data_IF_212886489709
#
_entry.id   IF_212886489709
#
_cell.length_a   1.000
_cell.length_b   1.000
_cell.length_c   1.000
_cell.angle_alpha   90.00
_cell.angle_beta   90.00
_cell.angle_gamma   90.00
#
_symmetry.space_group_name_H-M   'P 1'
#
loop_
_entity.id
_entity.type
_entity.pdbx_description
1 polymer ?
#
# COMPACT_ATOMS: atom_id res chain seq x y z
N UNK A 1 -17.37 1.16 -12.32
CA UNK A 1 -17.33 2.15 -10.84
C UNK A 1 -18.58 2.90 -11.32
N UNK A 2 -19.32 3.42 -12.09
CA UNK A 2 -20.84 3.90 -12.21
C UNK A 2 -21.76 2.70 -12.36
N UNK A 3 -21.87 1.86 -12.17
CA UNK A 3 -22.91 0.34 -12.26
C UNK A 3 -23.40 0.26 -10.71
N UNK A 4 -22.60 0.76 -10.05
CA UNK A 4 -23.11 0.08 -8.59
C UNK A 4 -23.84 1.05 -7.92
N UNK A 5 -24.19 1.97 -8.05
CA UNK A 5 -25.25 3.07 -7.77
C UNK A 5 -24.96 3.27 -6.32
N UNK A 6 -23.77 3.43 -5.39
CA UNK A 6 -23.05 3.51 -4.12
C UNK A 6 -23.70 5.02 -3.82
N UNK A 7 -24.52 5.45 -4.13
CA UNK A 7 -25.06 6.49 -3.71
C UNK A 7 -25.92 7.37 -2.60
N UNK A 8 -25.76 6.44 -1.52
CA UNK A 8 -25.91 6.58 0.00
C UNK A 8 -24.79 6.27 0.67
N UNK A 9 -24.69 7.05 1.84
CA UNK A 9 -23.72 6.93 3.36
C UNK A 9 -23.65 5.42 3.25
N UNK A 10 -24.66 4.69 3.41
CA UNK A 10 -25.05 3.66 4.07
C UNK A 10 -24.30 1.76 2.68
N UNK A 11 -24.63 2.69 1.56
CA UNK A 11 -24.35 1.74 0.37
C UNK A 11 -22.69 1.77 0.09
N UNK A 12 -22.26 3.40 0.42
CA UNK A 12 -20.33 3.34 1.09
C UNK A 12 -20.07 2.66 1.72
N UNK A 13 -20.38 2.42 2.89
CA UNK A 13 -19.83 2.47 3.94
C UNK A 13 -19.57 0.54 3.94
N UNK A 14 -21.09 0.06 3.46
CA UNK A 14 -20.89 -1.88 3.18
C UNK A 14 -19.85 -1.75 2.20
N UNK A 15 -20.06 -1.16 0.96
CA UNK A 15 -18.86 -1.19 -0.18
C UNK A 15 -17.43 -0.93 0.51
N UNK A 16 -17.29 -0.36 1.45
CA UNK A 16 -15.72 -0.26 2.63
C UNK A 16 -15.82 -1.39 3.48
N UNK A 17 -16.80 -2.24 3.33
CA UNK A 17 -16.86 -3.60 4.14
C UNK A 17 -16.96 -3.23 5.52
N UNK A 18 -18.17 -1.96 5.94
CA UNK A 18 -18.28 -1.88 7.28
C UNK A 18 -17.75 -0.70 7.99
N UNK A 19 -16.41 0.05 7.18
CA UNK A 19 -16.06 0.99 7.48
C UNK A 19 -16.29 1.97 7.58
N UNK A 20 -16.37 2.78 8.40
CA UNK A 20 -17.46 4.05 8.34
C UNK A 20 -16.23 5.49 8.57
N UNK A 21 -15.26 5.09 9.12
CA UNK A 21 -14.04 6.32 9.71
C UNK A 21 -13.23 5.86 8.82
N UNK A 22 -13.24 7.32 7.91
CA UNK A 22 -12.15 7.41 6.59
C UNK A 22 -10.85 7.91 6.87
N UNK A 23 -9.88 7.20 7.23
CA UNK A 23 -8.50 8.35 7.52
C UNK A 23 -6.97 8.44 6.59
N UNK A 24 -6.54 9.43 6.17
CA UNK A 24 -5.12 9.22 5.43
C UNK A 24 -4.74 7.62 5.90
N UNK A 25 -4.21 6.84 4.16
CA UNK A 25 -3.86 5.58 4.16
C UNK A 25 -4.65 4.41 4.19
N UNK A 26 -6.09 4.60 5.03
CA UNK A 26 -6.68 3.48 4.84
C UNK A 26 -7.27 3.81 3.07
N UNK A 27 -7.51 1.95 2.84
CA UNK A 27 -7.75 1.49 1.64
C UNK A 27 -8.84 0.92 1.33
N UNK A 28 -9.42 0.72 0.42
CA UNK A 28 -10.97 0.66 0.47
C UNK A 28 -10.87 -1.26 0.58
N UNK A 29 -10.32 -2.14 0.49
CA UNK A 29 -9.78 -3.53 0.60
C UNK A 29 -9.44 -3.36 2.42
N UNK A 30 -8.77 -2.30 2.81
CA UNK A 30 -8.28 -2.47 4.47
C UNK A 30 -9.04 -3.29 5.38
N UNK A 31 -10.35 -3.33 5.44
CA UNK A 31 -11.08 -4.57 6.08
C UNK A 31 -11.66 -5.93 5.29
N UNK A 32 -11.39 -5.58 4.35
CA UNK A 32 -11.63 -6.98 3.32
C UNK A 32 -10.37 -8.17 4.22
N UNK A 33 -8.92 -7.73 3.88
CA UNK A 33 -8.03 -8.37 4.59
C UNK A 33 -6.84 -7.24 3.82
N UNK A 34 -5.38 -7.79 4.14
CA UNK A 34 -3.94 -7.04 4.17
C UNK A 34 -3.76 -7.71 2.94
N UNK A 35 -3.98 -8.46 1.97
CA UNK A 35 -3.41 -9.46 0.97
C UNK A 35 -4.01 -8.60 0.29
N UNK A 36 -5.58 -8.19 -0.16
CA UNK A 36 -5.85 -7.53 -1.12
C UNK A 36 -5.82 -6.02 -1.39
N UNK A 37 -5.68 -5.52 0.06
CA UNK A 37 -5.12 -3.56 -0.02
C UNK A 37 -3.65 -4.24 -0.41
N UNK A 38 -2.92 -4.91 -0.61
CA UNK A 38 -1.19 -5.30 -1.13
C UNK A 38 -1.07 -5.33 -1.99
N UNK A 39 -2.25 -5.99 -2.67
CA UNK A 39 -2.49 -6.19 -4.75
C UNK A 39 -2.67 -4.58 -5.21
N UNK A 40 -3.23 -3.79 -4.47
CA UNK A 40 -3.92 -2.40 -4.72
C UNK A 40 -2.42 -1.52 -4.92
N UNK A 41 -1.84 -1.76 -3.62
CA UNK A 41 -0.53 -1.30 -3.58
C UNK A 41 0.57 -1.55 -4.82
N UNK A 42 0.67 -2.87 -4.35
CA UNK A 42 1.76 -3.24 -5.55
C UNK A 42 1.41 -2.94 -7.03
N UNK A 43 -0.04 -2.79 -7.42
CA UNK A 43 -0.54 -2.34 -8.86
C UNK A 43 -0.01 -1.10 -9.16
N UNK A 44 -0.20 0.20 -7.90
CA UNK A 44 -0.28 1.32 -8.14
C UNK A 44 1.36 1.66 -8.52
N UNK A 45 1.91 1.36 -7.59
CA UNK A 45 3.68 1.45 -7.69
C UNK A 45 4.30 0.94 -8.70
N UNK A 46 3.92 -0.32 -9.26
CA UNK A 46 4.43 -0.83 -10.67
C UNK A 46 3.85 0.18 -11.88
N UNK A 47 2.52 0.74 -11.33
CA UNK A 47 2.46 1.64 -12.40
C UNK A 47 3.20 3.04 -12.58
N UNK A 48 3.94 3.69 -11.01
CA UNK A 48 4.09 4.90 -10.68
C UNK A 48 5.63 4.77 -11.19
N UNK A 49 6.04 3.39 -10.96
CA UNK A 49 7.36 3.23 -11.60
C UNK A 49 7.62 3.11 -13.12
N UNK A 50 6.63 2.57 -13.81
CA UNK A 50 6.71 2.35 -15.23
C UNK A 50 6.41 3.77 -15.51
N UNK A 51 5.55 4.36 -15.41
CA UNK A 51 5.75 5.96 -15.75
C UNK A 51 6.92 6.59 -15.19
N UNK A 52 7.28 6.88 -14.63
CA UNK A 52 9.06 7.59 -13.91
C UNK A 52 9.95 6.81 -14.58
N UNK A 53 9.93 5.24 -15.01
CA UNK A 53 11.20 4.99 -15.96
C UNK A 53 10.49 5.26 -17.87
N UNK A 54 9.81 5.63 -18.29
CA UNK A 54 8.92 6.36 -19.34
C UNK A 54 8.93 7.66 -19.26
N UNK A 55 9.79 8.56 -17.78
CA UNK A 55 10.00 9.96 -18.18
C UNK A 55 9.02 10.99 -17.55
N UNK A 56 8.01 10.20 -16.92
CA UNK A 56 6.90 11.03 -16.51
C UNK A 56 7.07 10.59 -15.13
N UNK A 57 7.04 11.55 -13.59
CA UNK A 57 7.53 11.36 -12.53
C UNK A 57 5.62 10.99 -11.69
N UNK A 58 5.23 9.77 -11.67
CA UNK A 58 3.87 10.37 -10.59
C UNK A 58 4.29 10.56 -9.44
N UNK A 59 5.52 9.40 -8.39
CA UNK A 59 5.97 9.52 -7.22
C UNK A 59 6.05 11.43 -6.83
N UNK A 60 6.11 12.43 -7.40
CA UNK A 60 6.24 13.91 -7.05
C UNK A 60 4.32 14.24 -7.20
N UNK A 61 3.65 13.18 -7.44
CA UNK A 61 2.30 14.27 -7.93
C UNK A 61 1.80 13.36 -6.31
N UNK A 62 0.12 14.14 -6.35
CA UNK A 62 -0.93 13.32 -5.45
C UNK A 62 -0.80 11.58 -5.49
N UNK A 63 -0.05 11.18 -6.15
CA UNK A 63 -0.28 9.63 -6.35
C UNK A 63 0.88 9.43 -5.33
N UNK A 64 1.97 9.76 -5.72
CA UNK A 64 3.23 9.64 -4.72
C UNK A 64 2.99 9.79 -3.26
N UNK A 65 2.17 10.76 -2.55
CA UNK A 65 1.72 10.95 -1.28
C UNK A 65 0.45 10.23 -0.74
N UNK A 66 -0.32 9.72 -1.78
CA UNK A 66 -1.42 8.53 -1.57
C UNK A 66 -0.70 6.98 -1.36
N UNK A 67 0.32 6.86 -2.05
CA UNK A 67 0.73 5.90 -2.09
C UNK A 67 2.02 5.23 -0.89
N UNK A 68 2.44 6.75 -0.44
CA UNK A 68 3.45 6.96 0.59
C UNK A 68 2.39 6.45 2.02
N UNK A 69 1.26 7.41 2.13
CA UNK A 69 0.39 7.26 3.51
C UNK A 69 -0.15 5.81 3.25
N UNK A 70 -0.99 5.14 2.08
CA UNK A 70 -0.66 3.70 2.16
C UNK A 70 0.04 2.87 2.44
N UNK A 71 0.72 2.77 2.11
CA UNK A 71 2.09 1.72 2.61
C UNK A 71 2.79 2.02 4.45
N UNK A 72 2.77 3.62 4.68
CA UNK A 72 2.95 3.60 6.05
C UNK A 72 1.67 3.16 7.25
N UNK A 73 0.35 3.17 6.49
CA UNK A 73 -0.47 2.52 7.52
C UNK A 73 -0.58 1.40 7.88
N UNK A 74 -0.56 0.79 6.48
CA UNK A 74 -0.71 -0.64 5.82
C UNK A 74 0.42 -1.36 6.86
N UNK A 75 2.08 -0.76 6.26
CA UNK A 75 2.94 -1.44 7.03
C UNK A 75 3.06 -1.59 8.73
N UNK A 76 2.40 -0.51 9.25
CA UNK A 76 2.41 -0.06 10.91
C UNK A 76 1.47 -1.18 11.09
N UNK A 77 0.64 -1.57 10.53
CA UNK A 77 -0.64 -3.14 11.12
C UNK A 77 -0.39 -4.50 10.88
N UNK A 78 0.75 -4.05 9.71
CA UNK A 78 0.94 -5.45 9.37
C UNK A 78 2.25 -5.60 10.55
N UNK A 79 2.96 -5.14 10.87
CA UNK A 79 3.91 -5.00 11.85
C UNK A 79 3.14 -5.44 12.90
N UNK A 80 2.10 -5.22 13.79
CA UNK A 80 1.66 -5.60 14.84
C UNK A 80 1.10 -4.42 15.29
N UNK A 81 0.92 -3.37 14.96
CA UNK A 81 0.43 -1.83 16.15
C UNK A 81 -1.02 -2.35 16.27
N UNK A 82 -1.50 -1.73 17.68
CA UNK A 82 -2.80 -1.92 18.34
C UNK A 82 -4.21 -1.66 16.84
N UNK A 83 -4.84 -2.46 16.31
CA UNK A 83 -5.50 -2.41 15.50
C UNK A 83 -7.04 -1.36 17.11
N UNK A 84 -7.26 0.04 16.48
CA UNK A 84 -8.56 0.66 17.51
C UNK A 84 -9.70 0.19 17.12
N UNK A 85 -10.89 -0.16 17.66
CA UNK A 85 -12.04 -0.12 17.75
C UNK A 85 -12.71 0.35 16.17
N UNK A 86 -12.51 1.67 16.18
CA UNK A 86 -12.52 2.03 15.13
C UNK A 86 -12.56 1.72 13.78
N UNK A 87 -11.51 0.90 13.48
CA UNK A 87 -10.94 0.56 12.59
C UNK A 87 -11.08 -1.33 12.41
N UNK A 88 -11.52 -1.22 11.09
CA UNK A 88 -12.48 -2.90 10.74
C UNK A 88 -12.94 -3.22 12.09
N UNK A 89 -14.04 -2.44 13.39
CA UNK A 89 -14.16 -3.53 14.23
C UNK A 89 -13.18 -3.46 15.08
N UNK A 90 -12.31 -3.51 14.95
CA UNK A 90 -10.36 -3.23 15.64
C UNK A 90 -9.93 -4.84 15.77
N UNK A 91 -10.15 -5.47 14.45
CA UNK A 91 -9.44 -6.13 14.08
C UNK A 91 -9.11 -6.53 12.49
N UNK A 92 -7.78 -6.77 11.77
CA UNK A 92 -7.58 -7.08 10.27
C UNK A 92 -6.95 -8.14 10.11
N UNK A 93 -7.01 -8.83 9.13
CA UNK A 93 -6.10 -9.69 8.65
C UNK A 93 -4.96 -9.72 8.04
N UNK A 94 -3.83 -9.80 8.31
CA UNK A 94 -2.68 -9.51 8.40
C UNK A 94 -2.62 -10.23 6.81
N UNK A 95 -1.28 -9.95 5.92
CA UNK A 95 -1.44 -10.37 5.50
C UNK A 95 -0.74 -9.73 3.99
N UNK A 96 0.19 -8.39 4.11
CA UNK A 96 0.21 -7.15 2.99
C UNK A 96 1.29 -7.96 1.76
N UNK A 97 1.68 -8.98 2.45
CA UNK A 97 2.96 -9.85 1.39
C UNK A 97 4.48 -8.89 0.86
N UNK A 98 4.94 -9.30 0.25
CA UNK A 98 6.13 -8.46 -0.33
C UNK A 98 6.28 -7.13 -1.44
N UNK A 99 4.89 -6.52 -1.02
CA UNK A 99 4.36 -5.52 -1.92
C UNK A 99 5.36 -4.03 -1.93
N UNK A 100 5.62 -3.49 -0.67
CA UNK A 100 6.21 -2.77 -0.09
C UNK A 100 7.33 -1.88 -1.08
N UNK A 101 8.45 -2.97 -1.86
CA UNK A 101 9.68 -2.92 -1.85
C UNK A 101 9.67 -1.65 -3.29
N UNK A 102 9.18 -1.53 -4.27
CA UNK A 102 8.75 -0.67 -5.21
C UNK A 102 8.96 0.51 -5.28
N UNK A 103 7.88 0.95 -4.63
CA UNK A 103 6.98 2.25 -3.89
C UNK A 103 7.83 2.59 -2.54
N UNK A 104 8.52 1.81 -1.92
CA UNK A 104 9.45 2.41 -0.85
C UNK A 104 10.78 3.07 -1.54
N UNK A 105 11.37 1.90 -1.90
CA UNK A 105 12.59 2.13 -2.73
C UNK A 105 12.47 3.87 -4.05
N UNK A 106 11.46 4.42 -4.29
CA UNK A 106 11.01 5.23 -5.15
C UNK A 106 10.67 6.41 -3.99
N UNK A 107 10.48 6.09 -2.92
CA UNK A 107 10.04 7.59 -1.83
C UNK A 107 10.73 7.62 -0.62
N UNK A 108 11.63 6.87 -0.32
CA UNK A 108 12.13 7.07 0.35
C UNK A 108 14.03 7.28 0.05
N UNK A 109 14.57 5.88 -0.99
CA UNK A 109 15.96 6.05 -2.05
C UNK A 109 15.84 7.53 -2.51
N UNK A 110 14.74 7.45 -3.44
CA UNK A 110 15.32 8.58 -4.48
C UNK A 110 14.96 9.84 -3.75
N UNK A 111 13.92 9.58 -2.83
CA UNK A 111 12.85 11.24 -2.97
C UNK A 111 13.15 11.34 -1.16
N UNK A 112 13.96 10.79 -0.41
CA UNK A 112 14.57 10.79 1.06
C UNK A 112 13.47 11.23 2.01
N UNK A 113 12.19 10.55 1.79
CA UNK A 113 11.07 10.24 2.68
C UNK A 113 11.29 9.20 4.09
N UNK A 114 11.34 9.84 5.18
CA UNK A 114 11.81 9.05 6.30
C UNK A 114 11.05 7.25 5.95
N UNK A 115 9.61 7.18 5.68
CA UNK A 115 9.35 6.01 5.17
C UNK A 115 8.88 4.82 6.67
N UNK A 116 9.26 4.68 7.93
CA UNK A 116 10.09 4.17 9.43
C UNK A 116 9.22 2.45 8.80
N UNK A 117 8.52 2.91 9.10
CA UNK A 117 7.32 1.58 9.47
C UNK A 117 7.41 0.26 7.85
N UNK A 118 7.26 1.32 6.70
CA UNK A 118 7.67 0.88 5.81
C UNK A 118 8.71 0.16 4.84
N UNK A 119 9.72 0.56 5.80
CA UNK A 119 11.29 0.76 5.82
C UNK A 119 11.41 -0.80 6.87
N UNK A 120 11.20 -0.45 7.78
CA UNK A 120 10.97 -1.78 8.58
C UNK A 120 10.48 -2.92 8.11
N UNK A 121 9.56 -2.94 7.26
CA UNK A 121 8.28 -4.35 6.65
C UNK A 121 8.64 -5.09 5.54
N UNK A 122 10.12 -3.99 5.29
CA UNK A 122 10.68 -3.72 3.35
C UNK A 122 11.69 -5.12 4.02
N UNK A 123 12.58 -4.31 5.01
CA UNK A 123 13.59 -5.06 5.21
C UNK A 123 13.49 -6.15 5.88
N UNK A 124 12.60 -6.17 6.79
CA UNK A 124 11.93 -7.69 7.28
C UNK A 124 12.14 -8.81 6.10
N UNK A 125 11.63 -8.22 4.92
CA UNK A 125 10.75 -8.85 3.73
C UNK A 125 11.87 -9.43 2.84
N UNK A 126 13.04 -8.34 2.85
CA UNK A 126 14.15 -8.97 2.01
C UNK A 126 15.06 -10.10 2.38
N UNK A 127 15.29 -11.01 1.09
CA UNK A 127 15.38 -10.66 0.15
C UNK A 127 13.61 -11.50 -0.54
N UNK A 128 12.95 -10.83 -0.80
CA UNK A 128 11.52 -10.85 -1.37
C UNK A 128 12.01 -11.49 -2.97
N UNK A 129 10.81 -13.45 -2.95
CA UNK A 129 11.02 -14.04 -3.81
C UNK A 129 9.48 -13.35 -4.86
N UNK A 130 8.65 -14.18 -5.27
CA UNK A 130 7.50 -14.00 -6.29
C UNK A 130 6.20 -14.50 -5.50
N UNK A 131 5.53 -13.83 -5.36
CA UNK A 131 3.66 -13.99 -4.82
C UNK A 131 2.94 -14.89 -5.80
N UNK A 132 3.79 -15.12 -6.94
CA UNK A 132 3.48 -15.64 -7.93
C UNK A 132 2.38 -15.22 -8.89
N UNK A 133 1.74 -13.97 -8.79
CA UNK A 133 0.89 -13.08 -9.40
C UNK A 133 1.49 -11.75 -10.00
N UNK A 134 2.14 -11.12 -9.35
CA UNK A 134 2.80 -9.59 -10.04
C UNK A 134 3.71 -9.15 -9.57
N UNK A 135 4.07 -9.49 -7.86
CA UNK A 135 5.53 -9.22 -7.61
C UNK A 135 6.30 -10.52 -7.82
N UNK A 136 7.63 -10.02 -8.46
CA UNK A 136 8.62 -10.70 -8.50
C UNK A 136 10.26 -10.26 -8.65
N UNK A 137 10.84 -10.90 -7.49
CA UNK A 137 12.45 -10.45 -7.41
C UNK A 137 12.78 -8.72 -7.35
N UNK A 138 11.65 -8.38 -6.26
CA UNK A 138 11.66 -6.65 -6.49
C UNK A 138 12.78 -6.29 -5.71
N UNK A 139 13.37 -6.98 -4.65
CA UNK A 139 14.52 -6.64 -4.14
C UNK A 139 15.81 -6.77 -4.93
N UNK A 140 15.72 -7.50 -5.58
CA UNK A 140 16.82 -7.37 -6.86
C UNK A 140 16.98 -6.47 -7.87
N UNK A 141 15.72 -5.74 -8.12
CA UNK A 141 15.63 -4.61 -8.83
C UNK A 141 15.77 -3.29 -7.96
N UNK A 142 15.12 -3.42 -7.15
CA UNK A 142 14.60 -2.20 -6.41
C UNK A 142 15.61 -1.58 -5.27
N UNK A 143 15.81 -3.11 -4.44
CA UNK A 143 16.84 -2.93 -3.09
C UNK A 143 17.99 -1.74 -2.99
N UNK A 144 17.86 -0.57 -2.47
CA UNK A 144 18.38 0.12 -2.55
C UNK A 144 19.03 1.41 -3.72
N UNK A 145 18.39 1.16 -4.49
CA UNK A 145 18.93 1.28 -6.36
C UNK A 145 18.46 3.16 -6.05
N UNK A 146 19.63 3.85 -6.42
CA UNK A 146 19.52 5.22 -6.17
C UNK A 146 18.77 5.82 -7.36
N UNK A 147 18.39 4.41 -8.84
CA UNK A 147 18.25 5.56 -9.90
C UNK A 147 17.26 5.48 -10.34
#
# INVERSE_FOLDING_TARGET
>A
MPSQNLNTRDKIVAYWQGQSTFVTGLTQETCRDLTHTGYGISAISHIAETSRIQGRDLYGTDVGERLRQALGFQSGYQLGAAVPGWLCGGTLKPGLGPVTEVGYNALHNRRGVAMTSTGALTLNNRPAGSNNLFVAWETLTHGDNPS
#
